data_IF_336938315867
#
_entry.id   IF_336938315867
#
_cell.length_a   1.000
_cell.length_b   1.000
_cell.length_c   1.000
_cell.angle_alpha   90.00
_cell.angle_beta   90.00
_cell.angle_gamma   90.00
#
_symmetry.space_group_name_H-M   'P 1'
#
loop_
_entity.id
_entity.type
_entity.pdbx_description
1 polymer ?
#
# COMPACT_ATOMS: atom_id res chain seq x y z
N UNK A 1 18.31 8.20 -15.02
CA UNK A 1 18.08 7.26 -13.65
C UNK A 1 19.91 6.53 -14.06
N UNK A 2 20.57 6.44 -12.62
CA UNK A 2 22.44 5.49 -13.22
C UNK A 2 21.10 4.17 -13.20
N UNK A 3 22.16 3.21 -13.89
CA UNK A 3 21.70 1.82 -14.30
C UNK A 3 21.82 0.34 -12.89
N UNK A 4 22.12 0.92 -11.89
CA UNK A 4 22.36 1.21 -10.39
C UNK A 4 21.17 0.87 -9.50
N UNK A 5 20.39 2.22 -10.08
CA UNK A 5 19.54 2.87 -9.25
C UNK A 5 18.45 2.20 -9.67
N UNK A 6 18.11 2.33 -10.86
CA UNK A 6 17.02 1.60 -12.22
C UNK A 6 16.85 -0.32 -10.89
N UNK A 7 17.76 -0.77 -11.10
CA UNK A 7 18.23 -2.26 -10.41
C UNK A 7 17.10 -1.95 -9.20
N UNK A 8 18.17 -0.80 -8.30
CA UNK A 8 16.89 -1.02 -7.08
C UNK A 8 16.07 -0.46 -6.77
N UNK A 9 15.27 0.46 -8.17
CA UNK A 9 13.73 0.66 -8.10
C UNK A 9 13.07 -0.25 -8.10
N UNK A 10 13.59 -1.17 -9.44
CA UNK A 10 12.65 -2.34 -10.00
C UNK A 10 12.66 -3.14 -9.18
N UNK A 11 13.68 -3.60 -8.01
CA UNK A 11 13.27 -4.56 -6.85
C UNK A 11 12.61 -4.12 -5.73
N UNK A 12 11.86 -2.91 -5.59
CA UNK A 12 11.39 -2.95 -5.20
C UNK A 12 9.86 -3.19 -5.22
N UNK A 13 8.95 -3.10 -6.17
CA UNK A 13 7.57 -3.22 -6.68
C UNK A 13 7.86 -5.20 -6.48
N UNK A 14 8.83 -5.52 -7.11
CA UNK A 14 8.89 -6.81 -7.00
C UNK A 14 8.84 -7.37 -5.74
N UNK A 15 9.98 -7.03 -4.63
CA UNK A 15 9.49 -6.91 -3.08
C UNK A 15 8.34 -6.82 -2.55
N UNK A 16 7.26 -5.79 -2.78
CA UNK A 16 6.41 -5.98 -2.63
C UNK A 16 5.06 -6.76 -2.83
N UNK A 17 5.41 -7.53 -4.63
CA UNK A 17 4.58 -7.82 -4.97
C UNK A 17 4.47 -9.21 -3.98
N UNK A 18 5.89 -9.57 -4.87
CA UNK A 18 6.24 -10.98 -3.71
C UNK A 18 5.28 -11.50 -2.39
N UNK A 19 5.73 -9.95 -1.20
CA UNK A 19 5.02 -9.67 0.05
C UNK A 19 3.72 -9.76 0.17
N UNK A 20 3.01 -8.99 -0.77
CA UNK A 20 1.33 -8.86 -1.04
C UNK A 20 1.47 -10.62 -1.51
N UNK A 21 1.51 -11.16 -2.31
CA UNK A 21 1.45 -12.84 -2.95
C UNK A 21 1.67 -13.62 -1.22
N UNK A 22 2.98 -13.72 -0.75
CA UNK A 22 3.15 -14.34 0.16
C UNK A 22 2.30 -14.36 1.74
N UNK A 23 1.90 -13.17 1.94
CA UNK A 23 0.85 -12.36 3.09
C UNK A 23 -0.68 -13.17 2.49
N UNK A 24 -0.85 -13.13 1.20
CA UNK A 24 -2.34 -14.01 0.98
C UNK A 24 -2.36 -15.19 1.41
N UNK A 25 -1.25 -15.99 1.12
CA UNK A 25 -1.24 -17.72 1.94
C UNK A 25 -1.19 -17.67 3.02
N UNK A 26 -0.46 -16.71 3.50
CA UNK A 26 -0.04 -16.61 5.39
C UNK A 26 -1.64 -16.45 6.12
N UNK A 27 -2.93 -15.73 5.17
CA UNK A 27 -3.91 -15.42 5.67
C UNK A 27 -4.91 -16.66 5.94
N UNK A 28 -4.34 -17.44 5.24
CA UNK A 28 -4.57 -19.13 5.62
C UNK A 28 -4.64 -19.83 6.79
N UNK A 29 -3.49 -19.24 7.60
CA UNK A 29 -2.36 -19.78 9.04
C UNK A 29 -2.52 -18.39 10.06
N UNK A 30 -2.94 -17.03 9.54
CA UNK A 30 -3.16 -16.13 10.62
C UNK A 30 -4.01 -15.16 10.44
N UNK A 31 -4.52 -14.91 11.56
CA UNK A 31 -5.80 -14.02 11.48
C UNK A 31 -5.52 -12.70 10.95
N UNK A 32 -6.19 -11.62 10.13
CA UNK A 32 -5.25 -10.32 8.87
C UNK A 32 -4.43 -9.30 10.03
N UNK A 33 -4.77 -9.07 10.76
CA UNK A 33 -4.59 -7.82 11.96
C UNK A 33 -3.30 -8.42 12.39
N UNK A 34 -3.62 -9.51 13.21
CA UNK A 34 -2.51 -10.61 13.98
C UNK A 34 -1.00 -10.79 13.24
N UNK A 35 -1.67 -11.06 11.90
CA UNK A 35 -0.30 -10.86 10.65
C UNK A 35 0.43 -9.79 10.15
N UNK A 36 -0.52 -8.82 10.52
CA UNK A 36 -0.05 -7.19 9.86
C UNK A 36 0.53 -7.01 11.17
N UNK A 37 0.28 -6.84 12.72
CA UNK A 37 0.68 -6.30 13.69
C UNK A 37 1.75 -6.72 14.17
N UNK A 38 1.79 -8.28 14.13
CA UNK A 38 3.78 -9.20 13.70
C UNK A 38 4.85 -8.59 12.87
N UNK A 39 4.35 -8.38 11.30
CA UNK A 39 5.06 -7.78 11.04
C UNK A 39 5.52 -6.28 11.08
N UNK A 40 4.71 -5.22 11.60
CA UNK A 40 5.12 -4.34 11.78
C UNK A 40 5.94 -4.42 13.32
N UNK A 41 5.83 -5.11 14.30
CA UNK A 41 6.68 -5.53 15.53
C UNK A 41 7.61 -5.81 14.83
N UNK A 42 8.21 -6.46 13.92
CA UNK A 42 9.56 -7.15 13.58
C UNK A 42 9.85 -5.90 13.25
N UNK A 43 9.25 -5.24 11.71
CA UNK A 43 10.13 -3.91 10.90
C UNK A 43 10.32 -2.87 12.16
N UNK A 44 9.45 -2.40 13.25
CA UNK A 44 10.14 -1.40 13.91
C UNK A 44 11.23 -2.28 15.14
N UNK A 45 11.33 -3.42 15.60
CA UNK A 45 12.04 -3.80 16.82
C UNK A 45 13.45 -3.65 15.70
N UNK A 46 13.94 -3.33 14.47
CA UNK A 46 14.77 -3.15 13.83
C UNK A 46 15.21 -2.06 13.12
N UNK A 47 13.88 -1.29 12.76
CA UNK A 47 14.37 0.38 12.24
C UNK A 47 14.25 1.60 13.33
N UNK A 48 13.79 1.28 14.46
CA UNK A 48 13.89 1.85 15.45
C UNK A 48 15.52 2.40 15.78
N UNK A 49 15.91 1.43 15.94
CA UNK A 49 17.54 1.75 16.31
C UNK A 49 18.31 2.51 15.48
N UNK A 50 17.74 2.50 14.43
CA UNK A 50 18.63 3.21 13.44
C UNK A 50 17.99 4.93 12.65
N UNK A 51 17.31 4.94 13.81
CA UNK A 51 16.10 6.42 13.50
C UNK A 51 16.38 6.93 14.78
N UNK A 52 16.40 8.63 14.93
CA UNK A 52 16.12 9.64 15.45
C UNK A 52 14.94 9.54 16.46
N UNK A 53 14.54 9.75 17.78
CA UNK A 53 13.01 9.63 18.44
C UNK A 53 12.51 11.30 17.94
N UNK A 54 11.28 11.31 17.41
CA UNK A 54 10.54 12.09 16.84
C UNK A 54 9.79 12.78 18.01
N UNK A 55 11.05 13.32 18.66
CA UNK A 55 10.27 14.59 19.86
C UNK A 55 9.15 15.49 19.77
N UNK A 56 8.06 15.58 20.28
CA UNK A 56 6.83 16.79 19.87
C UNK A 56 6.15 15.88 18.72
N UNK A 57 6.42 14.85 18.42
CA UNK A 57 5.27 14.65 17.22
C UNK A 57 4.81 13.30 17.71
N UNK A 58 5.05 12.66 19.01
CA UNK A 58 4.40 11.30 19.37
C UNK A 58 2.83 11.17 19.01
N UNK A 59 1.80 12.42 19.52
CA UNK A 59 0.35 12.23 19.74
C UNK A 59 0.06 12.40 18.02
N UNK A 60 0.85 12.97 17.32
CA UNK A 60 0.47 13.17 15.89
C UNK A 60 0.69 11.48 15.14
N UNK A 61 2.01 10.90 15.58
CA UNK A 61 2.67 10.24 14.64
C UNK A 61 2.11 8.64 15.00
N UNK A 62 1.26 8.57 16.52
CA UNK A 62 0.29 7.72 17.16
C UNK A 62 -1.33 7.61 16.28
N UNK A 63 -1.49 8.84 16.18
CA UNK A 63 -2.92 9.27 15.10
C UNK A 63 -2.46 8.63 14.02
N UNK A 64 -1.57 8.99 13.28
CA UNK A 64 -1.05 8.67 12.27
C UNK A 64 -0.87 7.08 11.82
N UNK A 65 -0.53 6.64 12.43
CA UNK A 65 -0.18 4.91 12.83
C UNK A 65 -1.68 4.48 12.97
N UNK A 66 -2.30 4.64 13.29
CA UNK A 66 -3.84 4.42 13.52
C UNK A 66 -4.61 4.36 12.31
N UNK A 67 -4.23 5.23 11.37
CA UNK A 67 -5.15 5.30 10.37
C UNK A 67 -4.10 5.48 8.89
N UNK A 68 -3.17 5.41 8.92
CA UNK A 68 -2.41 5.06 7.80
C UNK A 68 -1.91 3.54 7.96
N UNK A 69 -1.49 3.18 8.73
CA UNK A 69 -1.11 1.66 9.33
C UNK A 69 -2.07 0.48 9.89
N UNK A 70 -3.14 1.06 11.05
CA UNK A 70 -3.53 -0.01 11.93
C UNK A 70 -5.62 -0.40 10.80
N UNK A 71 -5.76 0.79 10.97
CA UNK A 71 -7.01 0.83 9.54
C UNK A 71 -7.07 0.37 8.30
N UNK A 72 -5.94 1.54 7.85
CA UNK A 72 -5.62 0.87 6.52
C UNK A 72 -5.23 -0.48 6.10
N UNK A 73 -4.15 -1.53 6.95
CA UNK A 73 -3.98 -2.99 7.03
C UNK A 73 -4.76 -3.54 7.21
N UNK A 74 -5.29 -3.28 8.73
CA UNK A 74 -6.60 -4.24 8.93
C UNK A 74 -7.63 -4.43 8.22
N UNK A 75 -8.27 -3.24 7.34
CA UNK A 75 -9.15 -3.34 5.91
C UNK A 75 -8.55 -3.97 5.15
N UNK A 76 -7.52 -3.71 4.56
CA UNK A 76 -6.95 -4.34 3.03
C UNK A 76 -6.72 -5.93 3.47
N UNK A 77 -6.43 -6.24 4.46
CA UNK A 77 -5.67 -7.41 4.61
C UNK A 77 -7.07 -8.11 4.94
N UNK A 78 -7.89 -7.96 6.02
CA UNK A 78 -9.46 -8.24 6.28
C UNK A 78 -10.25 -8.73 4.82
N UNK A 79 -9.90 -7.88 3.44
CA UNK A 79 -10.53 -7.86 2.77
C UNK A 79 -9.74 -8.92 2.01
N UNK A 80 -8.60 -8.85 1.66
CA UNK A 80 -7.42 -9.66 1.05
C UNK A 80 -7.50 -11.19 1.56
N UNK A 81 -7.82 -11.44 2.35
CA UNK A 81 -8.32 -12.51 3.11
C UNK A 81 -9.50 -12.94 2.66
N UNK A 82 -10.40 -12.58 1.66
CA UNK A 82 -11.66 -12.93 1.16
C UNK A 82 -11.70 -12.97 0.17
N UNK A 83 -10.69 -12.10 -0.43
CA UNK A 83 -10.65 -12.35 -2.14
C UNK A 83 -9.72 -12.62 -2.79
N UNK A 84 -9.53 -13.05 -4.43
CA UNK A 84 -8.24 -12.70 -5.12
C UNK A 84 -7.13 -12.01 -4.96
N UNK A 85 -5.58 -12.57 -4.62
CA UNK A 85 -4.44 -10.85 -4.70
C UNK A 85 -4.49 -10.24 -5.62
N UNK A 86 -5.50 -11.36 -7.14
CA UNK A 86 -5.22 -10.40 -8.54
C UNK A 86 -6.05 -9.24 -8.10
N UNK A 87 -7.20 -9.56 -8.01
CA UNK A 87 -8.24 -8.58 -7.56
C UNK A 87 -7.71 -7.74 -6.09
N UNK A 88 -7.57 -7.75 -5.20
CA UNK A 88 -7.28 -7.07 -4.17
C UNK A 88 -6.21 -6.01 -4.60
N UNK A 89 -5.14 -6.05 -5.49
CA UNK A 89 -3.76 -5.57 -5.62
C UNK A 89 -4.97 -4.46 -6.89
N UNK A 90 -5.21 -4.68 -7.28
CA UNK A 90 -5.87 -3.41 -8.29
C UNK A 90 -6.88 -2.99 -7.66
N UNK A 91 -7.94 -3.18 -6.76
CA UNK A 91 -8.68 -2.58 -5.90
C UNK A 91 -7.80 -1.19 -5.16
N UNK A 92 -6.59 -1.79 -4.65
CA UNK A 92 -5.76 -0.99 -3.49
C UNK A 92 -5.23 0.10 -4.65
N UNK A 93 -4.97 0.13 -5.66
CA UNK A 93 -4.67 0.66 -6.31
C UNK A 93 -5.36 2.59 -6.49
N UNK A 94 -6.47 2.42 -6.13
CA UNK A 94 -7.52 3.21 -5.76
C UNK A 94 -6.77 4.32 -5.14
N UNK A 95 -5.59 4.19 -3.82
CA UNK A 95 -5.27 5.38 -3.58
C UNK A 95 -4.83 6.22 -3.83
N UNK A 96 -4.21 6.16 -4.99
CA UNK A 96 -4.07 7.25 -5.90
C UNK A 96 -5.20 8.26 -6.12
N UNK A 97 -6.05 7.60 -7.01
CA UNK A 97 -7.27 8.74 -7.31
C UNK A 97 -8.17 9.17 -5.79
N UNK A 98 -8.10 8.26 -5.18
CA UNK A 98 -8.53 8.79 -3.18
C UNK A 98 -7.40 9.91 -2.54
N UNK A 99 -5.85 9.73 -3.30
CA UNK A 99 -5.03 10.92 -2.92
C UNK A 99 -5.11 11.99 -3.27
N UNK A 100 -5.29 11.95 -4.46
CA UNK A 100 -5.89 13.18 -5.44
C UNK A 100 -7.16 14.02 -5.05
N UNK A 101 -8.47 12.99 -4.63
CA UNK A 101 -9.69 13.71 -4.43
C UNK A 101 -9.53 14.11 -2.41
N UNK A 102 -8.54 13.85 -1.98
CA UNK A 102 -8.17 14.31 -0.36
C UNK A 102 -7.56 15.11 -0.78
N UNK A 103 -6.67 15.89 -1.46
CA UNK A 103 -5.57 16.28 -1.63
C UNK A 103 -6.98 17.90 -1.83
N UNK A 104 -7.25 17.50 -3.02
CA UNK A 104 -8.74 18.86 -3.39
C UNK A 104 -9.24 18.85 -2.27
N UNK A 105 -9.99 18.44 -1.76
CA UNK A 105 -11.10 18.82 -0.18
C UNK A 105 -9.88 19.34 0.75
N UNK A 106 -8.93 18.74 1.20
CA UNK A 106 -8.42 18.85 2.55
C UNK A 106 -6.92 20.07 2.18
N UNK A 107 -6.18 19.77 1.11
CA UNK A 107 -5.48 20.82 0.81
C UNK A 107 -5.21 21.84 -0.16
N UNK A 108 -6.71 21.69 -0.36
CA UNK A 108 -7.39 22.44 -1.86
C UNK A 108 -6.17 22.86 -2.90
N UNK A 109 -5.94 21.82 -3.28
CA UNK A 109 -4.97 21.36 -4.20
C UNK A 109 -6.21 21.15 -5.48
N UNK A 110 -6.37 21.88 -6.54
CA UNK A 110 -7.34 21.90 -8.32
C UNK A 110 -6.36 20.63 -8.58
N UNK A 111 -6.80 19.53 -8.88
CA UNK A 111 -6.92 18.80 -9.64
C UNK A 111 -7.02 18.90 -11.45
N UNK A 112 -5.45 19.29 -11.96
CA UNK A 112 -5.79 19.52 -13.16
C UNK A 112 -6.94 17.90 -13.99
N UNK A 113 -7.33 18.95 -15.48
CA UNK A 113 -8.31 18.11 -16.72
C UNK A 113 -8.11 16.49 -16.47
N UNK A 114 -6.09 16.23 -16.34
CA UNK A 114 -5.90 15.27 -17.01
C UNK A 114 -5.68 14.38 -16.01
N UNK A 115 -5.88 14.82 -14.55
CA UNK A 115 -6.14 13.79 -13.13
C UNK A 115 -7.36 13.63 -13.08
N UNK A 116 -8.11 14.75 -13.31
CA UNK A 116 -9.71 14.20 -13.56
C UNK A 116 -10.14 12.88 -14.43
N UNK A 117 -9.75 13.03 -15.52
CA UNK A 117 -9.69 12.02 -16.10
C UNK A 117 -9.49 10.39 -15.60
N UNK A 118 -7.86 10.83 -15.40
CA UNK A 118 -7.39 9.55 -14.74
C UNK A 118 -7.57 9.20 -13.50
N UNK A 119 -8.77 9.94 -12.75
CA UNK A 119 -9.80 9.49 -11.75
C UNK A 119 -11.21 8.69 -12.22
N UNK A 120 -11.26 9.24 -13.17
CA UNK A 120 -12.73 8.70 -13.77
C UNK A 120 -12.64 7.03 -14.65
N UNK A 121 -11.38 7.01 -15.14
CA UNK A 121 -11.00 6.13 -15.93
C UNK A 121 -10.53 4.74 -14.81
N UNK A 122 -10.10 5.32 -13.38
CA UNK A 122 -9.76 4.20 -12.69
C UNK A 122 -11.07 3.61 -12.07
N UNK A 123 -12.01 4.53 -11.61
CA UNK A 123 -12.93 4.10 -10.78
C UNK A 123 -13.60 3.28 -12.07
N UNK A 124 -14.30 4.00 -13.28
CA UNK A 124 -14.59 2.91 -14.57
C UNK A 124 -14.18 1.38 -14.22
N UNK A 125 -13.05 1.20 -14.54
CA UNK A 125 -11.98 -0.42 -14.24
C UNK A 125 -13.04 -0.86 -13.28
N UNK A 126 -12.73 -0.14 -11.94
CA UNK A 126 -13.50 -1.10 -10.77
C UNK A 126 -15.16 -1.03 -11.07
N UNK A 127 -15.53 0.08 -11.36
CA UNK A 127 -16.87 0.01 -11.59
C UNK A 127 -17.36 -1.54 -12.82
N UNK A 128 -16.23 -1.70 -13.48
CA UNK A 128 -16.79 -2.84 -14.76
C UNK A 128 -16.41 -4.20 -14.18
N UNK A 129 -15.32 -4.46 -12.99
CA UNK A 129 -15.24 -5.37 -12.21
C UNK A 129 -16.43 -5.84 -11.39
N UNK A 130 -17.13 -4.80 -10.60
CA UNK A 130 -17.83 -4.81 -9.32
C UNK A 130 -19.56 -5.12 -9.75
N UNK A 131 -19.54 -4.78 -11.28
CA UNK A 131 -20.63 -5.30 -12.10
C UNK A 131 -20.65 -6.54 -12.59
N UNK A 132 -19.89 -7.12 -12.73
CA UNK A 132 -20.04 -8.85 -13.24
C UNK A 132 -20.81 -9.68 -11.84
N UNK A 133 -21.61 -10.34 -12.49
CA UNK A 133 -22.56 -11.56 -11.38
C UNK A 133 -21.78 -11.95 -10.36
N UNK A 134 -20.64 -12.92 -10.89
CA UNK A 134 -19.87 -13.70 -10.57
C UNK A 134 -18.87 -12.71 -9.05
N UNK A 135 -18.81 -11.50 -9.12
CA UNK A 135 -17.92 -10.88 -8.25
C UNK A 135 -19.19 -10.22 -7.29
N UNK A 136 -20.91 -10.13 -7.41
CA UNK A 136 -21.64 -10.12 -6.48
C UNK A 136 -21.21 -9.99 -5.15
N UNK A 137 -20.93 -11.40 -4.77
CA UNK A 137 -20.78 -12.26 -3.68
C UNK A 137 -19.50 -11.74 -3.11
N UNK A 138 -18.41 -11.17 -3.23
CA UNK A 138 -17.24 -10.24 -3.25
C UNK A 138 -17.31 -8.67 -2.93
N UNK A 139 -18.74 -8.08 -3.07
CA UNK A 139 -18.57 -6.91 -3.39
C UNK A 139 -18.18 -6.24 -1.92
N UNK A 140 -19.00 -6.37 -0.59
CA UNK A 140 -18.23 -6.58 1.14
C UNK A 140 -16.79 -6.71 1.01
N UNK A 141 -15.75 -7.78 0.62
CA UNK A 141 -14.35 -7.87 0.81
C UNK A 141 -13.26 -6.65 -0.47
N UNK A 142 -14.34 -6.26 -1.19
CA UNK A 142 -13.77 -5.43 -2.06
C UNK A 142 -14.12 -3.61 -1.74
N UNK A 143 -15.09 -3.96 -0.47
CA UNK A 143 -15.55 -2.37 -0.37
C UNK A 143 -14.28 -2.33 0.83
N UNK A 144 -13.95 -3.35 1.73
CA UNK A 144 -12.97 -2.97 3.25
C UNK A 144 -11.69 -2.63 1.92
N UNK A 145 -11.22 -3.47 0.87
CA UNK A 145 -10.12 -2.75 0.41
C UNK A 145 -9.87 -2.04 -0.19
N UNK A 146 -10.85 -1.36 -0.25
CA UNK A 146 -11.19 0.13 -1.01
C UNK A 146 -11.28 1.28 -0.12
N UNK A 147 -11.97 0.90 0.94
CA UNK A 147 -11.76 1.74 2.47
C UNK A 147 -10.20 1.61 2.54
N UNK A 148 -9.45 0.58 2.67
CA UNK A 148 -8.29 0.58 3.13
C UNK A 148 -7.22 0.85 1.93
N UNK A 149 -7.31 1.53 1.01
CA UNK A 149 -6.64 2.21 -0.06
C UNK A 149 -7.09 4.18 0.08
N UNK A 150 -8.47 3.94 0.86
CA UNK A 150 -8.73 5.59 1.07
C UNK A 150 -8.12 6.00 2.53
N UNK A 151 -8.04 4.89 3.54
CA UNK A 151 -7.42 5.15 4.88
C UNK A 151 -5.90 5.62 4.44
N UNK A 152 -4.88 4.48 3.53
CA UNK A 152 -3.89 4.70 3.01
C UNK A 152 -4.21 6.67 2.43
N UNK A 153 -4.45 6.94 1.74
CA UNK A 153 -5.11 8.36 1.32
C UNK A 153 -5.00 9.17 2.04
N UNK A 154 -5.79 9.15 3.57
CA UNK A 154 -5.51 9.80 4.06
C UNK A 154 -4.56 10.22 5.13
N UNK A 155 -3.87 8.85 5.55
CA UNK A 155 -2.52 8.89 5.98
C UNK A 155 -1.91 9.70 5.09
N UNK A 156 -1.23 9.47 3.80
CA UNK A 156 -0.66 11.02 3.69
C UNK A 156 -0.89 12.17 3.30
N UNK A 157 -1.66 12.54 3.68
CA UNK A 157 -2.75 13.89 3.97
C UNK A 157 -2.52 14.13 5.23
N UNK A 158 -2.21 13.65 5.98
CA UNK A 158 -2.25 13.63 7.29
C UNK A 158 -0.58 13.42 7.72
N UNK A 159 0.68 13.02 6.70
CA UNK A 159 1.91 12.91 6.47
C UNK A 159 2.14 14.41 6.25
N UNK A 160 1.37 14.68 4.91
CA UNK A 160 1.66 15.98 4.27
C UNK A 160 1.52 17.26 5.36
N UNK A 161 0.70 17.39 6.13
CA UNK A 161 0.07 18.63 7.60
C UNK A 161 1.05 18.10 8.61
N UNK A 162 1.80 17.09 8.32
CA UNK A 162 3.01 17.16 9.63
C UNK A 162 3.88 17.91 9.02
N UNK A 163 4.27 19.34 9.34
CA UNK A 163 5.42 20.09 9.36
C UNK A 163 6.50 19.62 10.45
N UNK A 164 7.34 19.01 8.96
CA UNK A 164 7.74 17.96 9.44
C UNK A 164 9.59 18.32 9.78
N UNK A 165 10.46 18.72 10.55
CA UNK A 165 11.56 18.01 11.13
C UNK A 165 11.76 16.63 11.33
N UNK A 166 11.00 16.40 10.77
CA UNK A 166 10.84 14.31 10.95
C UNK A 166 11.04 13.68 9.57
N UNK A 167 12.33 12.98 9.93
CA UNK A 167 12.83 12.44 8.16
C UNK A 167 12.00 11.28 8.64
N UNK A 168 11.23 10.65 6.66
CA UNK A 168 10.48 9.87 6.17
C UNK A 168 11.12 8.45 6.92
N UNK A 169 12.40 8.38 7.07
CA UNK A 169 12.68 6.87 7.66
C UNK A 169 12.14 6.96 9.26
N UNK A 170 12.47 8.00 9.87
CA UNK A 170 12.18 7.78 11.46
C UNK A 170 10.48 7.97 11.65
N UNK A 171 9.75 8.46 10.95
CA UNK A 171 8.05 8.50 10.87
C UNK A 171 7.78 7.13 10.38
N UNK A 172 8.29 6.39 9.45
CA UNK A 172 7.86 4.78 9.03
C UNK A 172 8.40 3.57 10.49
N UNK A 173 9.69 4.01 10.90
CA UNK A 173 10.30 2.88 11.94
C UNK A 173 9.21 3.11 13.08
N UNK A 174 8.72 4.61 13.62
CA UNK A 174 7.55 5.18 14.38
C UNK A 174 6.66 4.48 14.55
N UNK A 175 5.45 4.85 13.38
CA UNK A 175 4.61 4.37 12.68
C UNK A 175 4.17 3.00 13.11
N UNK A 176 5.34 2.33 12.87
CA UNK A 176 5.53 0.74 13.10
C UNK A 176 5.42 0.62 14.20
N UNK A 177 6.10 1.13 15.32
CA UNK A 177 6.19 0.90 17.00
C UNK A 177 5.02 1.20 17.27
N UNK A 178 3.85 2.23 16.82
CA UNK A 178 2.80 2.38 17.22
C UNK A 178 1.08 1.05 16.43
N UNK A 179 1.87 1.05 15.30
CA UNK A 179 0.79 0.34 14.44
C UNK A 179 0.77 -1.26 15.16
N UNK A 180 1.71 -1.73 14.91
CA UNK A 180 2.18 -3.37 15.69
C UNK A 180 1.35 -3.51 16.84
N UNK A 181 1.42 -2.96 17.83
CA UNK A 181 0.66 -3.05 19.12
C UNK A 181 -0.84 -2.85 18.94
N UNK A 182 -0.73 -1.51 18.35
CA UNK A 182 -2.54 -1.15 17.87
C UNK A 182 -3.32 -2.93 16.98
N UNK A 183 -2.64 -2.65 16.47
CA UNK A 183 -3.41 -4.39 15.22
C UNK A 183 -3.33 -5.49 16.04
N UNK A 184 -2.34 -5.88 17.28
CA UNK A 184 -2.07 -6.83 18.14
C UNK A 184 -3.26 -6.75 18.70
N UNK A 185 -3.60 -5.83 19.47
CA UNK A 185 -4.82 -4.85 20.69
C UNK A 185 -5.71 -5.37 19.42
N UNK A 186 -6.22 -4.91 18.34
CA UNK A 186 -7.55 -5.09 18.11
C UNK A 186 -7.80 -6.38 17.21
N UNK A 187 -6.25 -6.86 17.22
CA UNK A 187 -7.05 -8.43 16.42
C UNK A 187 -7.39 -9.17 17.88
N UNK A 188 -6.92 -9.09 19.02
CA UNK A 188 -7.25 -9.93 20.54
C UNK A 188 -9.03 -9.49 20.89
N UNK A 189 -9.44 -8.51 20.52
CA UNK A 189 -11.03 -7.77 20.57
C UNK A 189 -11.67 -8.33 19.20
N UNK A 190 -11.19 -8.14 18.06
CA UNK A 190 -11.80 -7.98 17.04
C UNK A 190 -12.05 -9.80 15.99
N UNK A 191 -10.82 -10.11 16.32
CA UNK A 191 -10.48 -11.45 15.80
C UNK A 191 -10.69 -12.88 16.62
N UNK A 192 -10.34 -13.91 16.04
CA UNK A 192 -10.33 -15.07 16.79
C UNK A 192 -9.02 -16.48 16.41
N UNK A 193 -9.06 -17.11 17.45
CA UNK A 193 -8.12 -17.95 16.79
C UNK A 193 -6.78 -17.74 17.15
N UNK A 194 -5.94 -16.31 17.65
CA UNK A 194 -4.92 -16.11 17.43
C UNK A 194 -3.54 -17.18 18.02
N UNK A 195 -4.10 -18.10 19.39
CA UNK A 195 -3.48 -19.04 20.26
C UNK A 195 -3.44 -20.28 19.06
N UNK A 196 -4.63 -20.62 18.47
CA UNK A 196 -4.82 -21.91 17.71
C UNK A 196 -3.47 -21.49 16.34
N UNK A 197 -3.74 -20.41 15.92
CA UNK A 197 -3.06 -19.75 14.73
C UNK A 197 -1.63 -19.89 15.09
N UNK A 198 -0.72 -19.46 16.15
CA UNK A 198 0.16 -19.58 17.25
C UNK A 198 0.94 -20.91 16.88
N UNK A 199 0.03 -22.05 17.33
CA UNK A 199 0.09 -23.58 17.61
C UNK A 199 0.59 -24.15 16.68
N UNK A 200 -0.36 -23.93 15.27
CA UNK A 200 -0.43 -24.62 14.00
C UNK A 200 0.17 -24.09 13.04
N UNK A 201 0.40 -22.96 13.19
CA UNK A 201 1.26 -22.06 11.95
C UNK A 201 2.55 -22.71 11.61
N UNK A 202 2.67 -23.02 10.24
CA UNK A 202 3.54 -23.67 9.74
C UNK A 202 4.88 -22.67 9.67
N UNK A 203 6.33 -23.99 9.44
CA UNK A 203 7.53 -22.55 9.34
C UNK A 203 7.44 -22.06 7.63
N UNK A 204 6.51 -22.58 6.95
CA UNK A 204 6.39 -21.36 5.91
C UNK A 204 5.86 -20.33 6.51
N UNK A 205 4.32 -20.53 7.08
CA UNK A 205 3.86 -19.15 7.65
C UNK A 205 4.60 -18.06 8.32
N UNK A 206 5.57 -18.59 9.48
CA UNK A 206 6.58 -17.89 10.43
C UNK A 206 7.41 -17.18 9.77
N UNK A 207 7.92 -18.00 8.24
CA UNK A 207 8.64 -17.48 7.31
C UNK A 207 8.28 -16.42 6.36
N UNK A 208 7.01 -16.72 6.33
CA UNK A 208 6.51 -15.25 6.04
C UNK A 208 6.27 -14.10 6.75
N UNK A 209 5.92 -14.34 7.98
CA UNK A 209 5.91 -13.46 9.03
C UNK A 209 7.53 -12.71 8.75
N UNK A 210 8.43 -13.45 9.13
CA UNK A 210 9.65 -13.05 8.89
C UNK A 210 9.99 -11.92 7.56
N UNK A 211 9.71 -12.35 6.67
CA UNK A 211 9.84 -11.78 4.80
C UNK A 211 9.09 -10.40 4.80
N UNK A 212 7.69 -10.18 5.40
CA UNK A 212 6.73 -9.45 5.54
C UNK A 212 7.45 -8.26 6.23
N UNK A 213 7.97 -8.42 7.81
CA UNK A 213 8.61 -8.05 8.72
C UNK A 213 10.28 -7.25 8.31
N UNK A 214 10.98 -8.18 8.23
CA UNK A 214 12.37 -7.90 7.70
C UNK A 214 12.87 -7.50 6.23
N UNK A 215 12.58 -8.24 5.16
CA UNK A 215 12.52 -8.30 3.58
C UNK A 215 11.74 -6.87 2.63
N UNK A 216 10.38 -7.49 2.93
CA UNK A 216 8.95 -6.44 2.28
C UNK A 216 9.16 -4.70 2.56
N UNK A 217 8.92 -4.80 4.37
CA UNK A 217 9.18 -3.64 5.31
C UNK A 217 10.69 -3.11 5.68
N UNK A 218 10.92 -3.47 5.96
CA UNK A 218 12.46 -2.83 6.77
C UNK A 218 13.58 -2.41 5.49
N UNK A 219 14.00 -3.71 5.42
CA UNK A 219 14.83 -3.35 3.19
C UNK A 219 13.87 -2.86 1.79
N UNK A 220 12.64 -3.63 2.07
CA UNK A 220 11.87 -2.48 0.61
C UNK A 220 11.79 -1.14 0.85
N UNK A 221 11.57 -0.63 2.17
CA UNK A 221 11.30 0.56 1.99
C UNK A 221 12.83 1.20 2.59
N UNK A 222 13.66 0.77 2.70
CA UNK A 222 15.18 1.21 2.77
C UNK A 222 15.86 1.09 1.95
N UNK A 223 15.74 0.88 0.50
CA UNK A 223 15.80 0.61 -0.95
C UNK A 223 15.01 1.58 -1.39
N UNK A 224 13.85 1.64 -1.37
CA UNK A 224 12.95 2.85 -1.59
C UNK A 224 13.34 4.29 -1.18
N UNK A 225 13.64 4.54 -0.23
CA UNK A 225 14.11 5.76 0.26
C UNK A 225 15.48 6.13 -0.20
N UNK A 226 16.41 5.16 -0.06
CA UNK A 226 17.72 5.32 -0.70
C UNK A 226 17.35 5.61 -2.14
N UNK A 227 16.42 5.01 -3.06
CA UNK A 227 16.49 5.47 -4.69
C UNK A 227 15.71 6.68 -4.54
N UNK A 228 14.58 6.75 -3.67
CA UNK A 228 13.75 8.37 -4.03
C UNK A 228 15.06 9.98 -3.15
N UNK A 229 15.55 9.41 -2.71
CA UNK A 229 16.63 10.58 -1.91
C UNK A 229 17.70 11.05 -2.92
N UNK A 230 17.77 10.29 -4.72
CA UNK A 230 18.66 10.52 -5.30
C UNK A 230 18.41 10.76 -6.76
N UNK A 231 16.82 10.23 -7.29
CA UNK A 231 16.51 10.28 -8.26
C UNK A 231 15.06 11.09 -8.17
N UNK A 232 14.36 12.03 -9.16
CA UNK A 232 13.32 12.58 -9.01
C UNK A 232 11.87 11.72 -8.92
N UNK A 233 10.94 12.11 -8.21
CA UNK A 233 9.83 11.55 -7.84
C UNK A 233 8.92 10.97 -9.21
N UNK A 234 8.78 11.86 -10.22
CA UNK A 234 8.07 11.45 -11.59
C UNK A 234 8.85 9.96 -12.30
N UNK A 235 10.30 10.03 -11.84
CA UNK A 235 11.07 9.01 -12.65
C UNK A 235 10.86 7.35 -12.09
N UNK A 236 10.53 7.33 -10.49
CA UNK A 236 10.16 6.72 -9.41
C UNK A 236 8.79 6.28 -9.83
N UNK A 237 7.79 7.02 -9.41
CA UNK A 237 6.45 6.68 -9.78
C UNK A 237 5.81 5.82 -10.62
N UNK A 238 6.34 5.95 -11.53
CA UNK A 238 5.67 4.72 -12.84
C UNK A 238 6.08 3.40 -12.38
N UNK A 239 7.44 3.05 -11.93
CA UNK A 239 8.20 1.95 -11.56
C UNK A 239 7.35 1.01 -10.88
N UNK A 240 6.49 1.81 -9.86
CA UNK A 240 5.36 0.67 -8.98
C UNK A 240 4.19 0.42 -9.53
N UNK A 241 3.90 0.71 -10.82
CA UNK A 241 2.75 0.60 -11.26
C UNK A 241 3.30 -0.99 -12.00
N UNK A 242 4.46 -1.33 -11.81
CA UNK A 242 5.48 -2.79 -11.91
C UNK A 242 4.18 -3.92 -11.04
N UNK A 243 3.97 -3.58 -9.84
CA UNK A 243 3.38 -3.99 -8.48
C UNK A 243 2.60 -4.97 -8.95
N UNK A 244 1.15 -4.36 -9.45
CA UNK A 244 0.33 -4.97 -9.63
C UNK A 244 0.57 -6.25 -10.81
N UNK A 245 1.21 -5.80 -11.63
CA UNK A 245 1.28 -6.73 -12.69
C UNK A 245 1.99 -8.10 -12.26
N UNK A 246 3.26 -7.96 -11.60
CA UNK A 246 3.70 -8.54 -11.05
C UNK A 246 3.39 -9.56 -9.56
N UNK A 247 2.14 -9.00 -8.72
CA UNK A 247 1.02 -9.53 -8.47
C UNK A 247 0.75 -10.37 -8.81
N UNK A 248 0.06 -10.44 -10.14
CA UNK A 248 -1.20 -11.28 -10.36
C UNK A 248 -0.31 -11.80 -11.53
N UNK A 249 0.55 -11.96 -11.73
CA UNK A 249 1.61 -13.33 -12.40
C UNK A 249 1.86 -13.99 -11.58
N UNK A 250 2.50 -13.53 -9.92
CA UNK A 250 3.05 -14.37 -8.98
C UNK A 250 0.96 -15.02 -8.66
N UNK A 251 0.63 -14.35 -8.11
CA UNK A 251 -0.98 -14.93 -8.01
C UNK A 251 -1.07 -15.97 -8.66
N UNK A 252 -1.16 -16.05 -10.03
CA UNK A 252 -1.29 -17.78 -11.11
C UNK A 252 -0.45 -18.39 -10.89
N UNK A 253 1.08 -18.08 -10.76
CA UNK A 253 2.28 -19.33 -10.62
C UNK A 253 1.89 -20.01 -9.24
N UNK A 254 2.20 -18.78 -8.26
CA UNK A 254 2.25 -19.11 -6.89
C UNK A 254 1.13 -19.46 -6.15
N UNK A 255 -0.09 -18.94 -6.28
CA UNK A 255 -1.70 -19.48 -5.72
C UNK A 255 -2.18 -20.10 -6.20
N UNK A 256 -2.06 -20.28 -7.95
CA UNK A 256 -3.32 -21.39 -8.64
C UNK A 256 -3.99 -20.30 -9.33
N UNK A 257 -3.97 -18.75 -8.63
CA UNK A 257 -5.28 -18.07 -8.88
C UNK A 257 -6.12 -17.81 -10.66
N UNK A 258 -7.23 -17.67 -10.74
CA UNK A 258 -7.56 -17.65 -12.63
C UNK A 258 -8.53 -16.91 -12.38
N UNK A 259 -7.81 -15.65 -12.50
CA UNK A 259 -8.40 -13.87 -12.83
C UNK A 259 -8.80 -14.12 -14.11
N UNK A 260 -10.31 -13.84 -13.78
CA UNK A 260 -11.18 -13.71 -15.01
C UNK A 260 -10.88 -12.88 -16.08
N UNK A 261 -11.46 -12.56 -17.32
CA UNK A 261 -11.02 -11.91 -18.54
C UNK A 261 -11.22 -10.63 -18.06
N UNK A 262 -12.44 -9.95 -17.35
CA UNK A 262 -13.24 -8.90 -16.78
C UNK A 262 -12.21 -8.53 -15.79
N UNK A 263 -11.54 -9.03 -14.78
CA UNK A 263 -10.54 -8.69 -13.79
C UNK A 263 -9.52 -8.10 -14.77
N UNK A 264 -8.85 -9.03 -15.39
CA UNK A 264 -7.84 -8.50 -16.00
C UNK A 264 -8.16 -6.98 -17.35
N UNK A 265 -8.98 -6.92 -17.81
CA UNK A 265 -9.59 -6.04 -18.90
C UNK A 265 -9.77 -4.95 -17.56
N UNK A 266 -10.50 -5.13 -16.12
CA UNK A 266 -10.83 -4.03 -15.84
C UNK A 266 -9.31 -3.30 -14.76
N UNK A 267 -8.66 -4.22 -14.45
CA UNK A 267 -7.14 -3.94 -14.21
C UNK A 267 -6.10 -3.15 -15.03
N UNK A 268 -6.31 -3.76 -16.05
CA UNK A 268 -5.41 -2.68 -17.57
C UNK A 268 -6.13 -1.35 -17.62
N UNK A 269 -7.28 -1.26 -17.46
CA UNK A 269 -8.41 0.14 -17.14
C UNK A 269 -8.06 0.48 -15.78
N UNK A 270 -8.06 0.41 -14.86
CA UNK A 270 -7.67 0.95 -13.63
C UNK A 270 -6.12 1.55 -13.78
N UNK A 271 -5.44 0.94 -14.01
CA UNK A 271 -3.73 0.88 -14.32
C UNK A 271 -3.50 2.03 -15.24
N UNK A 272 -4.41 2.22 -16.62
CA UNK A 272 -4.28 3.10 -17.07
C UNK A 272 -4.66 4.17 -16.56
N UNK A 273 -5.80 4.49 -15.71
CA UNK A 273 -6.32 5.62 -14.74
C UNK A 273 -5.13 6.07 -13.89
N UNK A 274 -4.56 5.25 -13.40
CA UNK A 274 -3.57 6.00 -12.18
C UNK A 274 -2.46 6.33 -13.08
N UNK A 275 -2.22 5.45 -14.11
CA UNK A 275 -0.69 5.93 -14.73
C UNK A 275 -1.17 7.40 -16.00
N UNK A 276 -2.41 7.54 -15.92
CA UNK A 276 -2.64 9.17 -16.67
C UNK A 276 -2.63 10.25 -15.10
N UNK A 277 -3.11 9.80 -14.46
CA UNK A 277 -2.64 10.70 -12.92
C UNK A 277 -1.33 10.90 -12.40
N UNK A 278 -0.49 9.76 -12.49
CA UNK A 278 1.05 9.95 -12.50
C UNK A 278 1.83 10.81 -13.18
N UNK A 279 1.27 10.29 -14.43
CA UNK A 279 2.54 10.88 -15.33
C UNK A 279 2.52 12.30 -15.71
N UNK A 280 3.22 13.34 -15.66
CA UNK A 280 3.07 14.58 -15.56
C UNK A 280 3.38 14.71 -16.62
N UNK A 281 2.01 15.38 -17.47
CA UNK A 281 2.79 16.41 -18.68
C UNK A 281 3.14 17.41 -18.19
N UNK A 282 4.43 17.55 -18.30
CA UNK A 282 5.53 18.46 -18.76
C UNK A 282 4.76 20.04 -19.48
N UNK A 283 3.66 20.66 -19.06
CA UNK A 283 3.26 21.96 -19.22
C UNK A 283 4.63 22.73 -19.91
N UNK A 284 5.29 23.54 -20.53
CA UNK A 284 6.24 24.36 -20.66
C UNK A 284 5.58 25.95 -20.84
N UNK A 285 4.49 25.63 -20.61
CA UNK A 285 3.93 27.47 -20.60
C UNK A 285 4.22 27.97 -18.85
N UNK A 286 4.02 26.91 -17.73
CA UNK A 286 3.68 27.44 -16.44
C UNK A 286 5.37 27.45 -16.16
N UNK A 287 6.04 27.28 -16.65
CA UNK A 287 7.73 26.85 -16.06
C UNK A 287 8.16 28.75 -16.32
N UNK A 288 7.24 30.00 -17.43
CA UNK A 288 7.68 30.60 -17.32
C UNK A 288 6.82 31.41 -16.46
N UNK A 289 5.99 31.48 -15.90
CA UNK A 289 5.25 32.56 -14.93
C UNK A 289 5.57 32.65 -13.65
N UNK A 290 6.86 31.73 -12.93
CA UNK A 290 7.51 32.29 -11.76
C UNK A 290 8.26 33.23 -11.68
N UNK A 291 8.12 34.19 -10.67
CA UNK A 291 8.89 35.73 -11.03
C UNK A 291 10.18 35.08 -9.95
N UNK A 292 11.41 35.53 -10.21
CA UNK A 292 12.80 35.16 -9.71
C UNK A 292 12.31 35.82 -8.31
#
# INVERSE_FOLDING_TARGET
>A
MKSRDLILALSVPLNWALGFTFAKAALAEFPPLMLMGMRFCIAAMILVWFVPRPHGYFKAILLISLVSATLQYGLTFTGLSLIDASLAVIVIHLEVPFAVLLAYVFLREVPGVQRMIGIAVAFAGIALIAGQPDIRGQLFPIALTAAGALMWAMGQIMVKNLDTGVNSFSLIAWVGVFAGPQMLLASLIIEGGQIAAIKNATWIGWGTVLYLGLIMTALGYGIWYRVLSRNPVSQLMPVLLLMPVITIILSVVLLGERPSTVIILGGIIVLVGVAIIVMKRDNPELAKTVPK
#
